data_IF_651324580049
#
_entry.id   IF_651324580049
#
_cell.length_a   1.000
_cell.length_b   1.000
_cell.length_c   1.000
_cell.angle_alpha   90.00
_cell.angle_beta   90.00
_cell.angle_gamma   90.00
#
_symmetry.space_group_name_H-M   'P 1'
#
loop_
_entity.id
_entity.type
_entity.pdbx_description
1 polymer ?
#
# COMPACT_ATOMS: atom_id res chain seq x y z
N UNK A 1 23.70 -7.32 -12.03
CA UNK A 1 22.86 -6.76 -13.20
C UNK A 1 22.05 -7.95 -13.53
N UNK A 2 21.23 -8.83 -12.57
CA UNK A 2 20.54 -9.95 -12.89
C UNK A 2 19.14 -9.34 -12.80
N UNK A 3 19.19 -7.97 -12.46
CA UNK A 3 17.44 -7.71 -12.36
C UNK A 3 17.18 -6.81 -13.74
N UNK A 4 18.17 -6.33 -14.19
CA UNK A 4 18.21 -5.69 -15.54
C UNK A 4 18.03 -6.64 -16.35
N UNK A 5 18.71 -7.87 -16.57
CA UNK A 5 18.56 -8.67 -17.72
C UNK A 5 17.14 -9.31 -17.47
N UNK A 6 16.32 -9.46 -16.12
CA UNK A 6 15.20 -9.71 -16.33
C UNK A 6 14.06 -9.03 -16.85
N UNK A 7 14.36 -7.72 -16.46
CA UNK A 7 13.68 -6.39 -16.99
C UNK A 7 13.51 -6.16 -18.73
N UNK A 8 14.91 -6.30 -19.21
CA UNK A 8 15.22 -6.74 -20.37
C UNK A 8 14.46 -7.32 -21.26
N UNK A 9 14.55 -8.89 -20.67
CA UNK A 9 14.10 -9.74 -21.75
C UNK A 9 12.64 -9.95 -22.04
N UNK A 10 11.91 -9.25 -20.47
CA UNK A 10 10.35 -9.75 -20.59
C UNK A 10 9.77 -7.80 -21.21
N UNK A 11 10.53 -7.30 -21.29
CA UNK A 11 9.86 -5.69 -21.29
C UNK A 11 9.54 -5.77 -23.30
N UNK A 12 10.48 -6.71 -24.29
CA UNK A 12 9.63 -6.59 -25.44
C UNK A 12 8.62 -7.56 -25.98
N UNK A 13 8.42 -8.38 -25.03
CA UNK A 13 7.29 -9.13 -25.09
C UNK A 13 5.93 -8.22 -23.92
N UNK A 14 6.22 -7.94 -23.09
CA UNK A 14 5.01 -6.90 -22.39
C UNK A 14 4.86 -5.68 -22.89
N UNK A 15 5.66 -5.24 -23.56
CA UNK A 15 5.29 -4.03 -24.35
C UNK A 15 4.67 -4.05 -26.11
N UNK A 16 4.74 -5.51 -26.12
CA UNK A 16 4.26 -5.62 -27.35
C UNK A 16 2.49 -4.76 -27.27
N UNK A 17 2.38 -4.76 -28.70
CA UNK A 17 0.62 -4.24 -29.01
C UNK A 17 -0.20 -5.16 -28.77
N UNK A 18 -0.07 -6.57 -28.81
CA UNK A 18 -0.93 -7.51 -28.19
C UNK A 18 -1.47 -6.93 -26.43
N UNK A 19 -0.75 -6.48 -25.81
CA UNK A 19 -0.32 -6.42 -24.53
C UNK A 19 -1.10 -4.89 -24.20
N UNK A 20 -1.40 -3.90 -24.78
CA UNK A 20 -1.56 -2.75 -24.80
C UNK A 20 -2.70 -2.45 -23.96
N UNK A 21 -3.61 -3.43 -23.31
CA UNK A 21 -4.20 -3.28 -22.42
C UNK A 21 -3.31 -2.77 -20.83
N UNK A 22 -2.42 -3.25 -20.92
CA UNK A 22 -1.28 -2.74 -20.05
C UNK A 22 -0.53 -1.36 -20.21
N UNK A 23 -1.24 -0.33 -21.24
CA UNK A 23 -0.32 0.50 -21.35
C UNK A 23 -0.87 2.28 -20.15
N UNK A 24 -1.99 1.27 -18.99
CA UNK A 24 -1.99 2.00 -18.05
C UNK A 24 -2.18 1.69 -17.05
N UNK A 25 -1.61 0.52 -16.85
CA UNK A 25 -1.62 -0.46 -15.11
C UNK A 25 -1.57 0.59 -14.04
N UNK A 26 -0.48 1.42 -14.12
CA UNK A 26 0.00 2.45 -12.85
C UNK A 26 -1.94 2.95 -12.49
N UNK A 27 -2.70 3.17 -12.98
CA UNK A 27 -3.93 3.20 -12.77
C UNK A 27 -4.30 2.72 -11.67
N UNK A 28 -4.03 1.00 -12.16
CA UNK A 28 -4.61 0.15 -11.20
C UNK A 28 -3.72 -0.04 -9.43
N UNK A 29 -2.78 0.56 -9.42
CA UNK A 29 -2.39 0.25 -8.36
C UNK A 29 -2.13 0.69 -6.89
N UNK A 30 -3.17 1.84 -7.01
CA UNK A 30 -3.59 2.22 -6.16
C UNK A 30 -4.84 1.58 -5.74
N UNK A 31 -5.24 0.75 -6.49
CA UNK A 31 -6.60 -0.18 -5.79
C UNK A 31 -5.97 -1.41 -5.30
N UNK A 32 -4.65 -2.06 -5.69
CA UNK A 32 -4.20 -2.96 -5.51
C UNK A 32 -3.66 -2.94 -4.32
N UNK A 33 -2.67 -1.48 -3.88
CA UNK A 33 -2.30 -0.66 -2.70
C UNK A 33 -3.42 -1.18 -1.58
N UNK A 34 -4.67 -0.50 -1.73
CA UNK A 34 -6.15 -0.97 -0.63
C UNK A 34 -6.05 -1.81 -0.20
N UNK A 35 -6.28 -3.20 -1.07
CA UNK A 35 -6.58 -4.97 -1.51
C UNK A 35 -5.46 -5.49 -0.21
N UNK A 36 -4.37 -4.95 -0.64
CA UNK A 36 -2.97 -5.50 0.20
C UNK A 36 -3.18 -4.92 1.11
N UNK A 37 -3.29 -3.60 1.94
CA UNK A 37 -3.32 -3.20 3.09
C UNK A 37 -4.25 -3.84 3.85
N UNK A 38 -5.65 -3.73 3.63
CA UNK A 38 -6.85 -4.78 3.95
C UNK A 38 -6.19 -6.24 4.12
N UNK A 39 -5.92 -6.72 3.25
CA UNK A 39 -5.19 -8.56 3.68
C UNK A 39 -4.27 -8.16 4.35
N UNK A 40 -3.58 -7.43 4.91
CA UNK A 40 -2.15 -7.57 5.63
C UNK A 40 -2.64 -6.98 7.20
N UNK A 41 -3.49 -6.08 7.53
CA UNK A 41 -4.32 -6.01 8.69
C UNK A 41 -5.13 -7.37 9.07
N UNK A 42 -5.62 -8.07 8.75
CA UNK A 42 -6.25 -9.38 8.57
C UNK A 42 -5.33 -10.74 8.89
N UNK A 43 -4.22 -10.66 7.91
CA UNK A 43 -3.62 -11.56 8.23
C UNK A 43 -2.88 -11.03 9.88
N UNK A 44 -2.13 -10.45 10.02
CA UNK A 44 -1.86 -9.24 11.37
C UNK A 44 -2.66 -9.90 12.66
N UNK A 45 -4.06 -10.08 12.21
CA UNK A 45 -4.92 -10.37 13.49
C UNK A 45 -4.75 -11.96 14.03
N UNK A 46 -4.96 -12.61 12.21
CA UNK A 46 -4.21 -14.05 12.69
C UNK A 46 -3.69 -14.35 13.14
N UNK A 47 -2.07 -13.50 13.06
CA UNK A 47 -1.09 -13.78 13.53
C UNK A 47 -1.25 -13.71 15.34
N UNK A 48 -2.30 -12.48 15.67
CA UNK A 48 -1.66 -11.93 17.06
C UNK A 48 -3.00 -13.52 17.64
N UNK A 49 -3.35 -13.70 16.70
CA UNK A 49 -4.25 -14.78 17.54
C UNK A 49 -3.92 -16.72 17.48
N UNK A 50 -2.44 -16.53 17.41
CA UNK A 50 -1.51 -17.76 17.02
C UNK A 50 -1.87 -18.47 16.01
N UNK A 51 -2.90 -17.98 15.07
CA UNK A 51 -3.47 -19.08 13.78
C UNK A 51 -2.27 -19.91 12.93
N UNK A 52 -2.87 -20.60 12.81
CA UNK A 52 -1.19 -21.63 12.07
C UNK A 52 -0.96 -21.48 10.77
N UNK A 53 -1.38 -20.50 10.10
CA UNK A 53 -1.53 -20.10 8.76
C UNK A 53 -0.86 -18.23 8.80
N UNK A 54 0.08 -18.31 9.03
CA UNK A 54 0.27 -16.66 9.64
C UNK A 54 1.56 -16.24 8.78
N UNK A 55 1.07 -15.30 7.57
CA UNK A 55 2.11 -14.81 7.13
C UNK A 55 2.20 -13.11 6.95
N UNK A 56 3.19 -12.82 7.43
CA UNK A 56 3.49 -11.47 8.65
C UNK A 56 4.18 -10.60 7.44
N UNK A 57 4.85 -10.43 6.23
CA UNK A 57 5.39 -10.07 5.40
C UNK A 57 5.65 -10.51 4.30
N UNK A 58 5.60 -9.37 2.98
CA UNK A 58 5.72 -10.15 1.54
C UNK A 58 6.15 -8.37 1.55
N UNK A 59 7.56 -8.16 1.44
CA UNK A 59 8.24 -7.21 0.19
C UNK A 59 8.13 -7.88 -1.32
N UNK A 60 7.51 -9.20 -1.35
CA UNK A 60 7.43 -9.26 -2.43
C UNK A 60 6.21 -8.52 -3.36
N UNK A 61 5.31 -8.57 -3.08
CA UNK A 61 4.11 -7.33 -3.36
C UNK A 61 4.73 -5.77 -3.71
N UNK A 62 5.41 -5.17 -2.60
CA UNK A 62 6.13 -4.17 -3.10
C UNK A 62 7.08 -4.26 -4.68
N UNK A 63 8.04 -5.16 -3.96
CA UNK A 63 8.90 -5.72 -5.24
C UNK A 63 8.15 -5.80 -6.81
N UNK A 64 7.56 -6.78 -6.35
CA UNK A 64 6.30 -6.81 -7.91
C UNK A 64 6.04 -5.91 -8.64
N UNK A 65 5.21 -4.80 -7.59
CA UNK A 65 4.81 -3.62 -8.31
C UNK A 65 5.71 -2.81 -9.13
N UNK A 66 6.81 -2.92 -7.64
CA UNK A 66 8.20 -2.01 -8.61
C UNK A 66 8.61 -2.45 -10.04
N UNK A 67 8.89 -4.00 -9.95
CA UNK A 67 8.77 -4.69 -11.24
C UNK A 67 8.34 -4.32 -12.53
N UNK A 68 6.74 -4.70 -12.30
CA UNK A 68 5.24 -4.10 -12.77
C UNK A 68 5.90 -2.88 -13.66
N UNK A 69 5.82 -1.20 -12.81
CA UNK A 69 6.03 -0.35 -12.92
C UNK A 69 7.38 0.25 -13.87
N UNK A 70 8.45 -0.70 -13.32
CA UNK A 70 9.76 -0.47 -14.06
C UNK A 70 9.96 -1.46 -15.67
N UNK A 71 9.09 -2.71 -15.44
CA UNK A 71 8.86 -3.33 -16.95
C UNK A 71 8.20 -2.34 -17.96
N UNK A 72 6.79 -1.32 -17.57
CA UNK A 72 5.82 -0.77 -18.26
C UNK A 72 6.61 0.16 -18.49
N UNK A 73 7.59 0.86 -17.96
CA UNK A 73 7.86 2.24 -17.84
C UNK A 73 7.04 3.14 -17.32
N UNK A 74 6.32 2.78 -16.23
CA UNK A 74 5.17 3.34 -15.64
C UNK A 74 5.49 4.16 -14.48
N UNK A 75 6.62 4.39 -13.96
CA UNK A 75 6.76 4.90 -13.01
C UNK A 75 6.65 6.35 -12.87
N UNK A 76 6.85 7.25 -13.77
CA UNK A 76 6.50 8.74 -13.60
C UNK A 76 5.00 9.06 -14.07
N UNK A 77 4.27 8.02 -14.72
CA UNK A 77 2.53 8.49 -14.44
C UNK A 77 2.22 7.98 -13.41
N UNK A 78 2.88 6.44 -12.61
CA UNK A 78 2.40 6.30 -11.51
C UNK A 78 2.55 7.46 -9.79
N UNK A 79 3.75 8.07 -10.07
CA UNK A 79 3.82 9.40 -9.51
C UNK A 79 2.92 11.21 -9.03
N UNK A 80 2.03 10.99 -10.91
CA UNK A 80 1.31 12.13 -10.99
C UNK A 80 0.67 11.68 -10.52
N UNK A 81 -0.27 10.23 -10.04
CA UNK A 81 -1.02 10.58 -8.93
C UNK A 81 -1.15 10.90 -7.40
N UNK A 82 -0.23 11.19 -7.24
CA UNK A 82 0.43 11.60 -5.36
C UNK A 82 -0.42 10.84 -5.10
N UNK A 83 -0.18 9.26 -5.23
CA UNK A 83 -0.84 8.56 -4.39
C UNK A 83 -0.58 8.18 -2.80
N UNK A 84 0.43 8.18 -2.41
CA UNK A 84 1.18 8.61 -1.22
C UNK A 84 0.84 9.41 -0.29
N UNK A 85 1.04 10.58 -0.64
CA UNK A 85 0.43 11.91 -0.10
C UNK A 85 -0.81 12.12 0.11
N UNK A 86 -1.44 11.31 -0.92
CA UNK A 86 -3.05 11.61 -0.81
C UNK A 86 -3.90 10.51 0.20
N UNK A 87 -2.96 8.97 -0.03
CA UNK A 87 -3.48 8.04 1.48
C UNK A 87 -3.01 9.01 2.81
N UNK A 88 -2.29 9.30 3.15
CA UNK A 88 -1.72 9.82 4.18
C UNK A 88 -2.40 11.17 4.67
N UNK A 89 -2.91 11.79 3.74
CA UNK A 89 -3.44 12.96 4.14
C UNK A 89 -4.89 12.05 4.30
N UNK A 90 -5.95 11.73 3.74
CA UNK A 90 -7.05 10.79 3.81
C UNK A 90 -6.69 10.66 5.50
N UNK A 91 -6.17 9.56 5.56
CA UNK A 91 -6.01 8.95 7.66
C UNK A 91 -5.80 10.15 8.39
N UNK A 92 -4.78 11.01 8.07
CA UNK A 92 -3.99 11.87 8.81
C UNK A 92 -5.68 13.27 9.33
N UNK A 93 -6.66 13.40 8.40
CA UNK A 93 -8.22 13.86 8.14
C UNK A 93 -8.57 13.43 9.06
N UNK A 94 -9.09 12.07 8.81
CA UNK A 94 -10.10 10.95 9.51
C UNK A 94 -9.59 10.88 11.15
N UNK A 95 -8.46 10.79 11.66
CA UNK A 95 -7.75 10.67 12.62
C UNK A 95 -7.72 11.85 13.59
N UNK A 96 -7.57 13.19 13.29
CA UNK A 96 -8.06 14.65 13.20
C UNK A 96 -9.38 14.41 13.38
N UNK A 97 -10.08 14.67 12.64
CA UNK A 97 -11.81 14.31 13.17
C UNK A 97 -12.23 13.43 14.22
N UNK A 98 -11.43 12.40 14.50
CA UNK A 98 -11.66 11.53 15.40
C UNK A 98 -11.32 12.22 16.69
N UNK A 99 -10.38 12.68 16.61
CA UNK A 99 -9.90 13.29 17.85
C UNK A 99 -10.19 14.55 18.42
N UNK A 100 -10.81 15.02 17.33
CA UNK A 100 -11.55 16.29 17.97
C UNK A 100 -13.18 15.58 18.46
N UNK A 101 -13.77 14.77 17.76
CA UNK A 101 -15.52 14.37 18.23
C UNK A 101 -15.05 13.56 19.55
N UNK A 102 -13.91 13.05 20.08
CA UNK A 102 -13.61 12.31 21.20
C UNK A 102 -13.39 13.70 22.49
N UNK A 103 -12.52 14.25 21.88
CA UNK A 103 -12.63 15.51 22.79
C UNK A 103 -13.87 16.19 23.70
N UNK A 104 -15.15 16.59 22.21
CA UNK A 104 -16.10 17.31 22.39
C UNK A 104 -16.92 16.33 23.12
N UNK A 105 -16.76 15.21 23.06
CA UNK A 105 -17.91 14.00 23.48
C UNK A 105 -17.51 13.80 25.60
N UNK A 106 -16.68 14.26 26.19
CA UNK A 106 -16.75 13.91 27.78
C UNK A 106 -17.21 13.59 28.30
N UNK A 107 -18.53 12.61 28.17
CA UNK A 107 -19.37 12.73 28.73
C UNK A 107 -20.29 11.26 28.75
N UNK A 108 -19.62 10.37 28.17
CA UNK A 108 -20.43 8.71 27.89
C UNK A 108 -19.22 7.76 27.91
N UNK A 109 -19.38 6.87 28.72
CA UNK A 109 -18.18 6.10 28.63
C UNK A 109 -18.25 5.12 27.43
N UNK A 110 -19.61 4.52 27.23
CA UNK A 110 -19.64 3.79 26.03
C UNK A 110 -19.55 4.52 23.91
N UNK A 111 -19.64 5.68 24.36
CA UNK A 111 -19.18 6.43 23.02
C UNK A 111 -17.49 6.83 22.91
N UNK A 112 -16.81 6.54 24.30
CA UNK A 112 -15.23 6.41 24.46
C UNK A 112 -14.61 5.30 24.30
N UNK A 113 -15.35 4.42 24.38
CA UNK A 113 -14.37 2.75 24.17
C UNK A 113 -14.68 2.66 22.70
N UNK A 114 -15.83 3.20 22.18
CA UNK A 114 -15.93 3.29 20.59
C UNK A 114 -15.07 3.85 19.70
N UNK A 115 -14.47 5.46 20.43
CA UNK A 115 -13.77 6.34 19.54
C UNK A 115 -12.38 5.75 19.91
N UNK A 116 -12.13 5.38 20.71
CA UNK A 116 -10.87 4.37 21.17
C UNK A 116 -10.32 3.40 20.04
N UNK A 117 -10.97 2.56 19.93
CA UNK A 117 -11.13 1.14 18.89
C UNK A 117 -11.06 1.85 17.90
N UNK A 118 -11.68 2.95 16.87
CA UNK A 118 -11.57 4.06 15.41
C UNK A 118 -10.22 4.24 15.66
N UNK A 119 -9.88 4.90 17.09
CA UNK A 119 -8.29 5.53 16.62
C UNK A 119 -7.54 4.63 16.27
N UNK A 120 -7.84 3.20 16.90
CA UNK A 120 -6.50 2.21 17.13
C UNK A 120 -6.63 1.81 15.22
N UNK A 121 -7.89 1.28 14.82
CA UNK A 121 -7.86 1.14 13.90
C UNK A 121 -7.47 1.80 12.62
N UNK A 122 -7.75 3.67 12.52
CA UNK A 122 -7.14 4.23 11.42
C UNK A 122 -5.45 4.17 11.85
N UNK A 123 -4.79 4.17 12.91
CA UNK A 123 -3.18 4.22 12.96
C UNK A 123 -2.47 2.87 12.50
N UNK A 124 -3.45 1.48 12.45
CA UNK A 124 -3.20 0.23 11.40
C UNK A 124 -3.12 0.40 10.73
N UNK A 125 -4.35 0.93 9.92
CA UNK A 125 -4.07 1.50 8.34
C UNK A 125 -3.09 2.56 8.32
N UNK A 126 -2.63 3.65 9.02
CA UNK A 126 -1.44 4.47 8.77
C UNK A 126 -0.08 3.83 8.96
N UNK A 127 0.03 2.82 9.47
CA UNK A 127 1.08 2.15 10.00
C UNK A 127 1.39 1.23 8.89
N UNK A 128 0.63 0.84 8.02
CA UNK A 128 0.88 -0.50 7.39
C UNK A 128 0.91 0.21 5.71
N UNK A 129 0.37 1.63 5.73
CA UNK A 129 0.65 2.03 4.16
C UNK A 129 2.30 2.58 4.38
N UNK A 130 2.62 3.54 5.49
CA UNK A 130 4.02 3.71 5.54
C UNK A 130 4.81 2.46 5.54
N UNK A 131 4.97 1.40 6.11
CA UNK A 131 5.37 0.68 5.79
C UNK A 131 5.64 -0.13 4.29
N UNK A 132 4.14 -0.17 3.49
CA UNK A 132 3.91 -0.69 2.56
C UNK A 132 5.05 0.03 0.85
N UNK A 133 4.96 1.57 1.65
CA UNK A 133 5.51 2.86 0.94
C UNK A 133 6.89 3.05 1.10
N UNK A 134 7.50 2.33 2.23
CA UNK A 134 8.69 1.98 2.61
C UNK A 134 9.36 1.16 1.96
N UNK A 135 8.56 -0.41 1.55
CA UNK A 135 9.11 -1.38 0.88
C UNK A 135 9.45 -0.96 -0.49
N UNK A 136 8.04 -0.58 -0.55
CA UNK A 136 8.19 -0.20 -2.51
C UNK A 136 8.54 0.94 -2.91
N UNK A 137 9.92 2.03 -2.50
CA UNK A 137 10.49 2.47 -2.46
C UNK A 137 12.01 2.06 -2.47
N UNK A 138 12.04 1.13 -1.45
CA UNK A 138 13.41 0.29 -1.49
C UNK A 138 13.15 -0.61 -2.34
N UNK A 139 12.40 -1.21 -2.97
CA UNK A 139 11.98 -1.36 -4.09
C UNK A 139 12.56 -1.49 -5.53
N UNK A 140 12.12 0.03 -5.80
CA UNK A 140 12.61 0.63 -6.92
C UNK A 140 14.04 0.42 -6.95
N UNK A 141 14.41 0.68 -6.20
CA UNK A 141 16.04 1.44 -5.88
C UNK A 141 16.41 -0.25 -6.80
N UNK A 142 16.16 -1.04 -6.37
CA UNK A 142 16.72 -2.06 -7.67
C UNK A 142 16.80 -2.37 -9.13
N UNK A 143 15.47 -1.34 -9.21
CA UNK A 143 15.12 -0.96 -10.80
C UNK A 143 15.78 0.07 -11.21
N UNK A 144 16.44 0.81 -10.79
CA UNK A 144 17.00 2.34 -11.11
C UNK A 144 18.44 2.33 -12.32
N UNK A 145 18.78 1.04 -11.94
CA UNK A 145 20.21 0.99 -12.96
C UNK A 145 19.61 0.06 -13.82
#
# INVERSE_FOLDING_TARGET
NYFEILVNVFSSEIRSTKNDHLRHFFLIVPSLTIAYVDSMLVAKDKLQKKAREAYFTDDGFAMGLAYLLKLLEQNEQFETLYWWDTVQARYAAERTALQEAAGAASTGGRKEDANTLALKRIRSYELEYELLECAFCSARIFFRT
#
